data_IF_244320525339
#
_entry.id   IF_244320525339
#
_cell.length_a   1.000
_cell.length_b   1.000
_cell.length_c   1.000
_cell.angle_alpha   90.00
_cell.angle_beta   90.00
_cell.angle_gamma   90.00
#
_symmetry.space_group_name_H-M   'P 1'
#
loop_
_entity.id
_entity.type
_entity.pdbx_description
1 polymer ?
#
# COMPACT_ATOMS: atom_id res chain seq x y z
N UNK A 1 -6.12 -20.40 34.78
CA UNK A 1 -6.52 -19.99 33.10
C UNK A 1 -5.69 -21.01 32.15
N UNK A 2 -5.70 -21.39 31.25
CA UNK A 2 -5.29 -22.06 30.09
C UNK A 2 -5.13 -20.95 28.96
N UNK A 3 -3.34 -20.63 28.76
CA UNK A 3 -3.21 -19.71 27.62
C UNK A 3 -3.57 -20.19 26.64
N UNK A 4 -4.53 -19.56 25.31
CA UNK A 4 -4.51 -20.27 24.23
C UNK A 4 -3.32 -19.99 23.29
N UNK A 5 -3.33 -21.04 22.41
CA UNK A 5 -2.48 -20.34 21.51
C UNK A 5 -1.98 -19.53 20.60
N UNK A 6 -3.42 -18.64 20.45
CA UNK A 6 -3.53 -17.81 20.08
C UNK A 6 -2.93 -16.30 21.11
N UNK A 7 -3.59 -16.60 22.36
CA UNK A 7 -2.86 -15.65 23.50
C UNK A 7 -1.21 -15.68 23.43
N UNK A 8 -0.72 -17.46 23.58
CA UNK A 8 0.82 -17.15 23.51
C UNK A 8 1.59 -16.57 22.51
N UNK A 9 0.73 -16.83 21.43
CA UNK A 9 1.44 -16.20 19.65
C UNK A 9 1.37 -14.61 20.32
N UNK A 10 0.44 -13.96 20.80
CA UNK A 10 0.13 -12.37 20.88
C UNK A 10 0.92 -12.03 21.88
N UNK A 11 1.41 -12.64 22.69
CA UNK A 11 2.69 -12.17 23.80
C UNK A 11 3.79 -11.86 23.20
N UNK A 12 4.15 -13.36 22.72
CA UNK A 12 5.48 -13.63 22.02
C UNK A 12 5.67 -12.77 20.71
N UNK A 13 4.59 -11.92 19.92
CA UNK A 13 5.03 -11.00 19.06
C UNK A 13 5.11 -9.67 19.96
N UNK A 14 4.44 -9.36 21.30
CA UNK A 14 4.70 -8.29 21.82
C UNK A 14 6.05 -8.32 22.74
N UNK A 15 6.73 -9.37 22.66
CA UNK A 15 7.94 -9.95 23.11
C UNK A 15 8.77 -9.41 21.89
N UNK A 16 8.70 -9.58 21.06
CA UNK A 16 9.57 -9.46 20.02
C UNK A 16 9.92 -10.87 19.45
N UNK A 17 9.92 -11.94 19.81
CA UNK A 17 9.92 -13.40 19.53
C UNK A 17 9.26 -14.04 18.55
N UNK A 18 9.38 -12.57 17.55
CA UNK A 18 8.30 -13.46 16.25
C UNK A 18 8.48 -14.98 15.87
N UNK A 19 9.83 -15.90 15.92
CA UNK A 19 9.85 -17.34 15.22
C UNK A 19 9.10 -18.00 16.55
N UNK A 20 8.89 -17.74 17.82
CA UNK A 20 7.71 -18.42 19.02
C UNK A 20 7.05 -17.92 18.41
N UNK A 21 6.30 -16.67 18.21
CA UNK A 21 5.29 -16.20 17.73
C UNK A 21 4.14 -16.93 16.88
N UNK A 22 5.28 -17.13 15.14
CA UNK A 22 4.55 -18.04 14.45
C UNK A 22 4.17 -19.50 14.41
N UNK A 23 4.97 -20.13 15.33
CA UNK A 23 4.64 -21.74 16.10
C UNK A 23 3.41 -21.44 16.85
N UNK A 24 3.45 -20.50 17.52
CA UNK A 24 2.20 -20.49 18.72
C UNK A 24 0.82 -20.38 17.40
N UNK A 25 1.02 -19.28 16.99
CA UNK A 25 -0.23 -18.90 15.56
C UNK A 25 -0.55 -19.85 14.47
N UNK A 26 0.32 -20.56 14.28
CA UNK A 26 0.37 -22.08 13.18
C UNK A 26 -0.84 -22.72 14.38
N UNK A 27 -0.36 -22.94 15.23
CA UNK A 27 -1.32 -24.58 16.37
C UNK A 27 -2.24 -23.53 16.55
N UNK A 28 -2.63 -22.28 16.98
CA UNK A 28 -4.20 -21.43 16.54
C UNK A 28 -4.90 -21.53 15.57
N UNK A 29 -4.45 -21.55 14.34
CA UNK A 29 -4.83 -21.99 12.66
C UNK A 29 -5.34 -22.63 12.99
N UNK A 30 -4.79 -23.81 13.26
CA UNK A 30 -5.00 -25.61 13.44
C UNK A 30 -5.90 -25.73 14.46
N UNK A 31 -6.01 -25.56 15.52
CA UNK A 31 -7.21 -25.69 16.76
C UNK A 31 -8.33 -24.92 16.34
N UNK A 32 -8.45 -23.73 15.67
CA UNK A 32 -9.31 -22.75 15.33
C UNK A 32 -9.41 -22.25 13.94
N UNK A 33 -9.57 -23.25 12.91
CA UNK A 33 -9.35 -22.96 11.19
C UNK A 33 -9.93 -21.72 10.79
N UNK A 34 -11.37 -21.46 11.87
CA UNK A 34 -12.31 -20.18 11.36
C UNK A 34 -12.12 -18.84 12.35
N UNK A 35 -11.37 -18.84 13.22
CA UNK A 35 -10.73 -17.88 13.77
C UNK A 35 -9.30 -16.97 12.73
N UNK A 36 -10.75 -15.71 11.86
CA UNK A 36 -9.63 -14.56 11.43
C UNK A 36 -8.66 -14.32 11.72
N UNK A 37 -8.72 -14.02 13.20
CA UNK A 37 -7.60 -13.19 14.36
C UNK A 37 -6.42 -14.18 14.24
N UNK A 38 -6.58 -15.45 14.50
CA UNK A 38 -4.92 -16.13 13.73
C UNK A 38 -4.62 -15.80 12.64
N UNK A 39 -4.80 -15.92 11.59
CA UNK A 39 -4.68 -15.68 10.75
C UNK A 39 -3.96 -14.20 10.74
N UNK A 40 -4.71 -13.61 10.81
CA UNK A 40 -3.98 -11.60 10.70
C UNK A 40 -2.78 -11.98 11.23
N UNK A 41 -3.17 -12.10 12.92
CA UNK A 41 -1.53 -12.58 13.67
C UNK A 41 -0.21 -13.43 12.89
N UNK A 42 -0.82 -14.31 12.53
CA UNK A 42 0.44 -14.96 12.18
C UNK A 42 0.84 -14.34 10.46
N UNK A 43 -0.16 -13.71 9.77
CA UNK A 43 0.29 -12.73 8.61
C UNK A 43 1.01 -11.37 9.42
N UNK A 44 0.88 -11.09 10.38
CA UNK A 44 1.61 -10.07 10.56
C UNK A 44 2.97 -10.52 11.72
N UNK A 45 3.16 -11.83 12.00
CA UNK A 45 4.47 -12.49 11.90
C UNK A 45 5.03 -12.24 11.34
N UNK A 46 4.64 -13.63 9.94
CA UNK A 46 5.07 -13.38 8.60
C UNK A 46 5.92 -11.93 8.18
N UNK A 47 4.96 -10.91 7.96
CA UNK A 47 5.51 -9.59 7.37
C UNK A 47 6.65 -9.04 8.09
N UNK A 48 6.93 -9.28 9.89
CA UNK A 48 7.96 -8.76 10.15
C UNK A 48 9.33 -10.03 10.08
N UNK A 49 9.16 -11.13 9.30
CA UNK A 49 10.33 -12.08 9.28
C UNK A 49 10.54 -11.21 7.34
N UNK A 50 9.60 -10.65 6.80
CA UNK A 50 10.18 -10.38 5.22
C UNK A 50 9.62 -11.57 4.20
N UNK A 51 8.76 -12.75 5.08
CA UNK A 51 7.96 -13.53 4.71
C UNK A 51 6.79 -13.39 3.49
N UNK A 52 6.71 -12.27 3.00
CA UNK A 52 5.79 -11.33 2.32
C UNK A 52 4.64 -12.65 1.06
N UNK A 53 5.28 -13.59 0.95
CA UNK A 53 3.97 -14.78 -0.16
C UNK A 53 3.67 -15.42 1.23
N UNK A 54 4.02 -15.83 2.43
CA UNK A 54 2.93 -16.44 3.37
C UNK A 54 2.63 -15.00 4.36
N UNK A 55 2.63 -14.22 4.29
CA UNK A 55 1.86 -13.03 5.35
C UNK A 55 0.89 -12.45 4.38
N UNK A 56 0.61 -12.19 2.95
CA UNK A 56 -0.14 -12.13 2.14
C UNK A 56 -1.22 -13.62 2.11
N UNK A 57 -0.75 -14.80 2.12
CA UNK A 57 -1.34 -15.87 2.06
C UNK A 57 -2.15 -15.88 3.23
N UNK A 58 -1.57 -15.72 4.80
CA UNK A 58 -2.60 -15.77 6.02
C UNK A 58 -3.20 -14.51 6.01
N UNK A 59 -3.09 -13.62 5.12
CA UNK A 59 -4.02 -12.32 4.97
C UNK A 59 -5.06 -12.44 4.06
N UNK A 60 -4.94 -13.20 3.25
CA UNK A 60 -5.77 -13.19 2.42
C UNK A 60 -6.68 -14.53 3.17
N UNK A 61 -6.78 -15.30 4.03
CA UNK A 61 -7.46 -16.62 4.33
C UNK A 61 -7.92 -15.08 5.87
N UNK A 62 -7.79 -14.56 6.28
CA UNK A 62 -8.42 -14.13 7.62
C UNK A 62 -9.58 -12.83 6.81
N UNK A 63 -9.43 -12.64 5.65
CA UNK A 63 -10.12 -11.65 4.58
C UNK A 63 -11.20 -12.64 4.59
N UNK A 64 -11.06 -13.74 4.02
CA UNK A 64 -12.00 -14.57 3.22
C UNK A 64 -12.82 -14.91 4.52
N UNK A 65 -12.14 -15.51 6.15
CA UNK A 65 -13.04 -15.79 7.00
C UNK A 65 -14.08 -14.60 7.19
N UNK A 66 -13.11 -13.41 7.41
CA UNK A 66 -14.03 -11.95 7.51
C UNK A 66 -13.65 -10.93 6.93
N UNK A 67 -14.52 -11.00 5.52
CA UNK A 67 -14.50 -9.81 4.88
C UNK A 67 -14.81 -8.21 4.96
N UNK A 68 -15.41 -8.25 5.78
CA UNK A 68 -15.89 -6.71 6.52
C UNK A 68 -14.98 -6.25 7.73
N UNK A 69 -13.88 -6.28 7.63
CA UNK A 69 -12.31 -6.43 8.05
C UNK A 69 -11.51 -5.60 7.89
N UNK A 70 -12.09 -3.53 7.85
CA UNK A 70 -11.22 -2.86 7.74
C UNK A 70 -9.70 -3.04 7.97
N UNK A 71 -9.02 -3.65 9.32
CA UNK A 71 -7.77 -3.78 9.93
C UNK A 71 -7.18 -4.69 8.90
N UNK A 72 -7.65 -5.84 8.46
CA UNK A 72 -7.22 -6.78 7.62
C UNK A 72 -6.84 -6.91 6.51
N UNK A 73 -7.72 -6.27 6.39
CA UNK A 73 -7.53 -5.16 4.29
C UNK A 73 -6.25 -4.71 4.29
N UNK A 74 -5.98 -3.72 5.71
CA UNK A 74 -5.05 -3.25 5.88
C UNK A 74 -4.03 -3.90 5.57
N UNK A 75 -3.74 -4.23 6.29
CA UNK A 75 -2.56 -5.75 6.70
C UNK A 75 -2.30 -5.97 5.68
N UNK A 76 -3.36 -6.53 4.69
CA UNK A 76 -2.84 -7.31 3.43
C UNK A 76 -2.52 -6.32 2.43
N UNK A 77 -2.89 -5.28 2.69
CA UNK A 77 -2.41 -3.61 1.62
C UNK A 77 -0.55 -3.36 1.94
N UNK A 78 -0.28 -3.65 3.07
CA UNK A 78 0.69 -3.29 3.61
C UNK A 78 1.95 -4.43 3.55
N UNK A 79 1.06 -5.71 3.06
CA UNK A 79 2.10 -6.92 2.91
C UNK A 79 2.41 -6.73 1.42
N UNK A 80 0.90 -6.43 0.29
CA UNK A 80 1.30 -6.22 -0.62
C UNK A 80 2.30 -5.42 -1.11
N UNK A 81 2.19 -3.93 -0.81
CA UNK A 81 3.00 -3.14 -0.93
C UNK A 81 4.43 -3.49 -0.35
N UNK A 82 4.84 -4.08 0.56
CA UNK A 82 6.09 -4.68 0.69
C UNK A 82 7.04 -5.84 0.03
N UNK A 83 6.25 -6.79 -0.87
CA UNK A 83 5.91 -6.95 -1.90
C UNK A 83 6.48 -6.32 -2.89
N UNK A 84 5.94 -5.45 -3.42
CA UNK A 84 6.20 -4.22 -4.52
C UNK A 84 5.11 -4.51 -5.07
N UNK A 85 4.09 -5.13 -4.75
CA UNK A 85 2.68 -5.00 -5.72
C UNK A 85 2.00 -3.63 -5.33
N UNK A 86 2.25 -2.49 -5.54
CA UNK A 86 1.73 -1.33 -4.96
C UNK A 86 0.09 -1.46 -5.66
N UNK A 87 -0.46 -1.60 -7.04
CA UNK A 87 -1.35 -1.89 -7.31
C UNK A 87 -2.31 -2.41 -6.57
N UNK A 88 -2.29 -3.56 -6.04
CA UNK A 88 -2.73 -4.56 -4.94
C UNK A 88 -2.75 -4.07 -3.37
N UNK A 89 -1.92 -3.30 -3.48
CA UNK A 89 -1.72 -2.43 -1.89
C UNK A 89 -2.68 -1.15 -2.40
N UNK A 90 -2.98 -1.04 -3.09
CA UNK A 90 -3.78 0.46 -3.60
C UNK A 90 -5.86 -0.53 -3.09
N UNK A 91 -5.51 -1.29 -4.02
CA UNK A 91 -7.18 -2.03 -3.55
C UNK A 91 -7.44 -2.43 -2.76
N UNK A 92 -6.63 -3.02 -1.13
CA UNK A 92 -6.78 -3.01 -0.39
C UNK A 92 -7.48 -1.78 0.93
N UNK A 93 -6.10 -0.89 0.43
CA UNK A 93 -6.66 0.15 1.15
C UNK A 93 -7.90 1.05 0.91
N UNK A 94 -8.23 1.09 -0.26
CA UNK A 94 -9.66 1.61 -0.76
C UNK A 94 -10.73 0.59 -0.43
N UNK A 95 -10.55 -0.64 -0.61
CA UNK A 95 -11.74 -1.68 0.32
C UNK A 95 -11.20 -1.32 1.66
N UNK A 96 -10.72 -0.87 2.18
CA UNK A 96 -10.55 -0.50 4.25
C UNK A 96 -11.11 0.42 3.92
N UNK A 97 -11.42 1.63 3.52
CA UNK A 97 -11.69 2.71 3.35
C UNK A 97 -13.39 2.62 2.81
N UNK A 98 -13.80 1.69 2.08
CA UNK A 98 -15.17 1.28 1.96
C UNK A 98 -15.87 0.80 3.24
N UNK A 99 -15.17 -0.07 3.78
CA UNK A 99 -15.65 -0.48 4.79
C UNK A 99 -15.64 0.44 6.29
N UNK A 100 -14.80 1.31 6.32
CA UNK A 100 -14.49 2.18 7.46
C UNK A 100 -13.84 3.47 6.87
N UNK A 101 -14.99 4.76 5.96
CA UNK A 101 -14.35 6.19 5.65
C UNK A 101 -13.35 6.42 6.63
N UNK A 102 -13.60 6.04 7.89
CA UNK A 102 -12.54 7.12 9.13
C UNK A 102 -11.24 6.37 9.62
N UNK A 103 -11.09 5.32 8.82
CA UNK A 103 -9.89 4.42 8.75
C UNK A 103 -8.80 4.84 8.39
N UNK A 104 -8.06 5.84 9.66
CA UNK A 104 -7.04 7.31 9.23
C UNK A 104 -5.58 6.27 8.37
N UNK A 105 -5.56 5.15 8.99
CA UNK A 105 -4.13 4.48 8.58
C UNK A 105 -4.67 4.04 7.10
N UNK A 106 -5.44 3.69 6.84
CA UNK A 106 -5.83 3.57 4.88
C UNK A 106 -5.54 4.64 4.25
N UNK A 107 -6.30 5.97 4.75
CA UNK A 107 -5.96 7.09 3.78
C UNK A 107 -4.87 7.39 3.77
N UNK A 108 -3.93 7.77 5.01
CA UNK A 108 -2.56 8.15 4.60
C UNK A 108 -1.28 7.03 3.93
N UNK A 109 -1.86 5.81 4.12
CA UNK A 109 -1.24 4.75 3.08
C UNK A 109 -1.42 4.84 1.59
N UNK A 110 -2.91 5.16 1.28
CA UNK A 110 -3.01 5.70 0.08
C UNK A 110 -2.50 7.36 -0.21
N UNK A 111 -2.34 7.99 0.25
CA UNK A 111 -1.52 9.28 0.00
C UNK A 111 -0.57 8.87 -0.07
N UNK A 112 -0.30 8.28 0.54
CA UNK A 112 1.69 8.05 0.46
C UNK A 112 1.74 7.41 -1.13
N UNK A 113 1.09 6.30 -1.24
CA UNK A 113 1.21 5.48 -3.06
C UNK A 113 0.82 6.76 -3.53
N UNK A 114 -0.01 7.50 -3.72
CA UNK A 114 -0.15 8.70 -4.85
C UNK A 114 0.54 9.71 -5.11
N UNK A 115 1.34 9.65 -3.74
CA UNK A 115 2.35 10.77 -3.57
C UNK A 115 4.06 10.36 -4.11
N UNK A 116 4.29 8.68 -4.07
CA UNK A 116 4.84 8.06 -4.44
C UNK A 116 4.96 8.16 -5.92
N UNK A 117 4.03 7.81 -6.53
CA UNK A 117 3.79 7.75 -8.04
C UNK A 117 3.87 8.88 -8.56
N UNK A 118 3.31 10.11 -7.96
CA UNK A 118 3.28 11.30 -8.53
C UNK A 118 5.13 11.75 -8.19
N UNK A 119 5.57 11.35 -7.49
CA UNK A 119 7.19 11.72 -7.64
C UNK A 119 7.77 11.04 -8.22
N UNK A 120 7.38 9.51 -8.90
CA UNK A 120 7.77 9.04 -9.91
C UNK A 120 7.15 9.46 -11.33
N UNK A 121 6.43 10.12 -11.63
CA UNK A 121 5.84 10.89 -12.48
C UNK A 121 6.90 12.30 -12.63
N UNK A 122 6.96 13.18 -11.61
CA UNK A 122 7.90 14.15 -11.42
C UNK A 122 9.28 13.75 -12.18
N UNK A 123 9.34 12.84 -11.53
CA UNK A 123 11.24 12.65 -12.28
C UNK A 123 11.20 11.85 -13.52
N UNK A 124 10.12 12.01 -14.37
CA UNK A 124 9.92 11.28 -15.92
C UNK A 124 9.19 12.67 -16.41
N UNK A 125 8.87 14.03 -15.73
CA UNK A 125 9.22 15.22 -16.72
C UNK A 125 10.32 15.66 -17.73
N UNK A 126 10.27 14.95 -18.85
CA UNK A 126 11.18 15.42 -19.78
C UNK A 126 12.47 14.85 -19.15
N UNK A 127 13.06 13.54 -18.96
CA UNK A 127 14.45 12.74 -18.99
C UNK A 127 15.23 13.39 -19.53
N UNK A 128 15.46 14.26 -20.54
CA UNK A 128 16.22 15.30 -20.99
C UNK A 128 16.71 16.99 -19.94
N UNK A 129 16.18 17.22 -19.32
CA UNK A 129 15.95 18.29 -18.75
C UNK A 129 15.52 18.50 -17.21
N UNK A 130 16.09 17.74 -16.57
CA UNK A 130 15.43 17.36 -15.53
C UNK A 130 16.34 18.28 -13.98
N UNK A 131 17.13 18.81 -14.93
CA UNK A 131 17.89 20.41 -13.45
C UNK A 131 16.74 21.85 -14.39
N UNK A 132 15.58 21.91 -15.09
CA UNK A 132 14.96 23.24 -15.36
C UNK A 132 13.83 23.18 -14.49
N UNK A 133 13.28 24.11 -13.84
CA UNK A 133 12.30 24.33 -12.59
C UNK A 133 10.66 24.29 -14.35
N UNK A 134 9.89 23.76 -13.63
CA UNK A 134 8.85 23.74 -14.09
C UNK A 134 8.02 24.94 -14.46
N UNK A 135 7.69 25.13 -15.15
CA UNK A 135 7.03 26.55 -16.33
C UNK A 135 5.37 26.44 -15.98
N UNK A 136 4.94 25.52 -15.29
CA UNK A 136 3.10 24.87 -15.74
C UNK A 136 2.74 23.40 -16.12
N UNK A 137 1.80 23.20 -15.93
CA UNK A 137 1.15 22.15 -16.20
C UNK A 137 0.22 22.27 -17.27
N UNK A 138 0.88 20.83 -17.78
CA UNK A 138 -0.07 20.35 -19.20
C UNK A 138 -1.61 20.32 -18.77
N UNK A 139 -2.47 21.28 -19.56
CA UNK A 139 -4.12 20.71 -19.49
C UNK A 139 -4.37 19.63 -19.80
N UNK A 140 -3.90 18.89 -20.46
CA UNK A 140 -4.61 17.71 -20.84
C UNK A 140 -4.06 16.06 -20.34
N UNK A 141 -2.61 16.09 -20.38
CA UNK A 141 -2.04 14.85 -18.97
C UNK A 141 -1.30 14.90 -17.69
N UNK A 142 -1.52 16.72 -17.69
CA UNK A 142 -1.45 17.24 -16.14
C UNK A 142 0.07 17.06 -15.66
N UNK A 143 0.73 16.85 -16.56
CA UNK A 143 2.14 16.54 -16.09
C UNK A 143 2.99 18.25 -15.75
N UNK A 144 3.93 18.50 -15.03
CA UNK A 144 4.74 19.47 -15.29
C UNK A 144 5.52 19.51 -16.80
N UNK A 145 5.79 20.56 -17.17
CA UNK A 145 6.24 21.30 -18.16
C UNK A 145 7.50 22.09 -17.98
N UNK A 146 8.88 21.74 -18.50
CA UNK A 146 9.77 22.61 -18.34
C UNK A 146 9.37 23.95 -19.66
N UNK A 147 10.89 24.54 -19.65
CA UNK A 147 11.18 25.71 -20.70
C UNK A 147 11.49 24.90 -22.06
N UNK A 148 11.93 23.92 -21.92
CA UNK A 148 12.67 23.58 -23.16
C UNK A 148 11.33 22.32 -23.69
N UNK A 149 10.49 21.88 -22.99
CA UNK A 149 9.61 20.63 -23.33
C UNK A 149 8.46 21.83 -23.85
N UNK A 150 7.95 23.08 -23.81
CA UNK A 150 7.60 24.12 -24.02
C UNK A 150 7.01 24.74 -25.21
N UNK A 151 6.18 24.87 -26.17
CA UNK A 151 6.03 25.38 -26.91
C UNK A 151 4.88 27.23 -27.15
N UNK A 152 5.08 28.36 -28.39
CA UNK A 152 4.58 29.42 -27.97
C UNK A 152 3.87 29.37 -29.04
N UNK A 153 2.65 29.65 -29.56
CA UNK A 153 1.68 29.99 -30.37
C UNK A 153 0.90 31.08 -29.69
N UNK A 154 0.84 32.64 -30.27
CA UNK A 154 0.30 33.68 -30.79
C UNK A 154 -0.03 34.04 -28.79
N UNK A 155 1.05 33.68 -28.19
CA UNK A 155 1.30 34.44 -27.02
C UNK A 155 0.85 33.61 -25.71
N UNK A 156 0.42 32.38 -26.06
CA UNK A 156 -0.21 30.96 -25.14
C UNK A 156 0.82 29.96 -25.56
N UNK A 157 1.23 29.35 -23.72
CA UNK A 157 2.29 28.39 -23.85
C UNK A 157 1.09 27.07 -24.18
N UNK A 158 2.04 26.38 -24.94
CA UNK A 158 1.70 24.77 -24.83
C UNK A 158 2.69 23.94 -24.89
N UNK A 159 2.04 22.22 -24.43
CA UNK A 159 3.14 21.10 -24.64
C UNK A 159 3.52 20.89 -25.89
N UNK A 160 4.65 20.71 -26.00
CA UNK A 160 5.21 20.21 -27.47
C UNK A 160 4.89 18.89 -27.71
N UNK A 161 4.64 17.78 -26.67
CA UNK A 161 4.01 16.59 -26.76
C UNK A 161 2.56 16.41 -27.47
N UNK A 162 1.68 17.32 -26.65
CA UNK A 162 0.51 16.97 -26.96
C UNK A 162 -0.37 18.16 -27.54
N UNK A 163 0.18 19.19 -27.77
CA UNK A 163 0.10 20.51 -28.08
C UNK A 163 -1.02 20.88 -27.12
N UNK A 164 -1.63 20.65 -25.81
CA UNK A 164 -2.64 21.08 -24.63
C UNK A 164 -1.38 22.17 -24.31
N UNK A 165 -2.89 23.39 -23.72
CA UNK A 165 -2.34 24.35 -22.78
C UNK A 165 -1.59 24.44 -21.80
N UNK A 166 -0.59 24.75 -21.43
CA UNK A 166 0.13 24.59 -20.12
C UNK A 166 -0.53 25.99 -19.28
N UNK A 167 -0.69 25.57 -17.70
CA UNK A 167 -1.25 26.27 -17.02
C UNK A 167 -0.59 26.19 -15.75
#
# INVERSE_FOLDING_TARGET
MSQTPLQMGLDCLKAGKVDEAIVHLERACEQAPNDYRAFNYLGVAYAQKKLYDRAIGAFNTAVRLRPDAPAVRYNLGLAYEADGLVDRAREEFERALELNPGYENARQALQRLEEEERRQYEGQSCARHTDEPAVGHCSFCHLPVCSECRTVVGGRVYCKSCAAKIK
#
